data_IF_329019991237
#
_entry.id   IF_329019991237
#
_cell.length_a   1.000
_cell.length_b   1.000
_cell.length_c   1.000
_cell.angle_alpha   90.00
_cell.angle_beta   90.00
_cell.angle_gamma   90.00
#
_symmetry.space_group_name_H-M   'P 1'
#
loop_
_entity.id
_entity.type
_entity.pdbx_description
1 polymer ?
#
# COMPACT_ATOMS: atom_id res chain seq x y z
N UNK A 1 12.62 0.37 16.28
CA UNK A 1 11.94 0.70 15.22
C UNK A 1 12.95 1.69 14.19
N UNK A 2 12.83 1.66 12.83
CA UNK A 2 13.49 2.39 12.18
C UNK A 2 13.33 3.99 12.49
N UNK A 3 14.05 4.79 12.03
CA UNK A 3 14.39 5.88 12.01
C UNK A 3 13.11 7.11 11.72
N UNK A 4 12.39 7.63 11.80
CA UNK A 4 11.29 7.89 11.50
C UNK A 4 11.01 9.24 12.38
N UNK A 5 9.66 9.97 11.76
CA UNK A 5 8.59 10.58 12.77
C UNK A 5 7.59 10.31 13.18
N UNK A 6 8.13 9.87 14.54
CA UNK A 6 6.60 9.26 15.81
C UNK A 6 5.83 10.02 15.85
N UNK A 7 5.50 11.16 15.97
CA UNK A 7 4.43 11.76 15.76
C UNK A 7 3.53 11.82 14.71
N UNK A 8 4.39 11.51 14.20
CA UNK A 8 3.72 11.58 12.69
C UNK A 8 2.58 9.86 12.84
N UNK A 9 3.26 9.11 13.25
CA UNK A 9 3.09 7.84 13.47
C UNK A 9 1.67 7.49 14.79
N UNK A 10 2.17 8.44 15.96
CA UNK A 10 1.02 8.41 17.06
C UNK A 10 0.43 9.00 16.88
N UNK A 11 0.10 9.66 16.38
CA UNK A 11 -1.18 11.05 16.29
C UNK A 11 -2.61 10.72 16.38
N UNK A 12 -2.88 9.74 16.98
CA UNK A 12 -4.19 9.31 17.64
C UNK A 12 -5.28 8.48 16.55
N UNK A 13 -4.56 8.43 14.99
CA UNK A 13 -4.85 7.78 14.37
C UNK A 13 -5.00 6.23 14.17
N UNK A 14 -4.50 5.18 14.97
CA UNK A 14 -4.71 3.81 14.83
C UNK A 14 -5.09 3.15 16.10
N UNK A 15 -5.29 4.46 17.44
CA UNK A 15 -4.54 4.27 18.59
C UNK A 15 -6.16 3.71 19.38
N UNK A 16 -6.25 2.46 19.22
CA UNK A 16 -7.13 1.73 20.24
C UNK A 16 -7.27 2.30 21.60
N UNK A 17 -7.87 2.81 22.09
CA UNK A 17 -7.56 3.49 24.22
C UNK A 17 -6.67 3.82 24.17
N UNK A 18 -5.81 4.19 23.68
CA UNK A 18 -4.25 5.24 23.50
C UNK A 18 -3.10 3.96 24.04
N UNK A 19 -3.06 3.02 24.18
CA UNK A 19 -2.37 2.07 24.77
C UNK A 19 -0.99 1.16 23.76
N UNK A 20 -1.23 1.96 22.84
CA UNK A 20 -0.46 1.51 22.07
C UNK A 20 0.94 1.21 22.29
N UNK A 21 2.27 0.37 22.26
CA UNK A 21 3.85 0.47 22.87
C UNK A 21 4.31 0.93 21.65
N UNK A 22 5.13 2.34 21.83
CA UNK A 22 6.34 2.80 20.73
C UNK A 22 7.58 2.42 21.37
N UNK A 23 7.88 1.75 20.21
CA UNK A 23 9.55 1.71 20.90
C UNK A 23 10.42 2.71 20.31
N UNK A 24 11.54 2.41 20.67
CA UNK A 24 13.13 3.70 19.98
C UNK A 24 12.85 3.64 18.56
N UNK A 25 13.30 4.55 18.35
CA UNK A 25 13.57 4.53 17.15
C UNK A 25 15.17 4.82 16.54
N UNK A 26 15.75 3.92 15.62
CA UNK A 26 17.03 3.73 15.29
C UNK A 26 17.49 3.79 13.90
N UNK A 27 18.37 4.28 13.34
CA UNK A 27 19.09 3.68 12.28
C UNK A 27 19.32 2.11 12.06
N UNK A 28 20.16 1.73 12.56
CA UNK A 28 20.21 0.29 13.22
C UNK A 28 18.57 -0.52 13.61
N UNK A 29 17.84 -0.68 12.99
CA UNK A 29 16.49 -1.28 12.88
C UNK A 29 15.86 -1.87 11.85
N UNK A 30 17.45 -2.59 10.60
CA UNK A 30 16.85 -3.69 10.13
C UNK A 30 16.57 -5.41 10.49
N UNK A 31 15.87 -5.36 11.37
CA UNK A 31 15.48 -6.47 12.50
C UNK A 31 13.82 -7.04 11.51
N UNK A 32 13.90 -8.12 11.74
CA UNK A 32 12.70 -9.11 11.41
C UNK A 32 12.23 -9.81 12.82
N UNK A 33 10.77 -9.98 13.36
CA UNK A 33 9.95 -10.79 14.15
C UNK A 33 9.68 -12.01 13.40
N UNK A 34 9.91 -13.25 14.33
CA UNK A 34 9.24 -14.19 14.01
C UNK A 34 7.92 -15.15 14.74
N UNK A 35 6.84 -15.46 14.29
CA UNK A 35 5.62 -15.85 14.94
C UNK A 35 5.61 -17.25 14.51
N UNK A 36 5.90 -18.33 15.42
CA UNK A 36 5.61 -19.96 15.08
C UNK A 36 4.69 -20.32 16.00
N UNK A 37 4.04 -21.05 15.71
CA UNK A 37 3.20 -22.10 16.26
C UNK A 37 3.37 -22.78 17.66
N UNK A 38 3.36 -22.85 18.44
CA UNK A 38 3.63 -24.08 19.78
C UNK A 38 3.50 -25.05 18.97
N UNK A 39 4.65 -25.95 19.67
CA UNK A 39 5.29 -27.47 19.43
C UNK A 39 5.88 -27.72 17.84
N UNK A 40 6.08 -26.43 17.17
CA UNK A 40 7.38 -26.52 16.27
C UNK A 40 7.95 -27.64 15.82
N UNK A 41 7.46 -28.98 15.60
CA UNK A 41 9.36 -29.49 15.02
C UNK A 41 9.86 -28.65 14.13
N UNK A 42 11.41 -28.47 14.25
CA UNK A 42 12.26 -27.94 12.70
C UNK A 42 12.12 -29.36 11.70
N UNK A 43 11.78 -28.82 10.35
CA UNK A 43 10.65 -29.36 9.03
C UNK A 43 9.60 -30.07 9.35
N UNK A 44 9.11 -28.92 9.66
CA UNK A 44 7.21 -29.17 9.98
C UNK A 44 6.37 -28.78 8.62
N UNK A 45 7.78 -27.88 7.86
CA UNK A 45 7.42 -27.36 6.65
C UNK A 45 6.18 -26.44 6.44
N UNK A 46 5.76 -25.72 7.24
CA UNK A 46 4.58 -24.80 6.88
C UNK A 46 4.68 -23.76 5.76
N UNK A 47 3.84 -23.05 5.58
CA UNK A 47 3.63 -22.00 4.55
C UNK A 47 4.23 -20.99 5.55
N UNK A 48 5.02 -20.17 5.05
CA UNK A 48 5.94 -18.73 5.61
C UNK A 48 4.66 -17.77 4.93
N UNK A 49 4.42 -16.90 5.82
CA UNK A 49 3.74 -15.26 5.72
C UNK A 49 4.58 -14.48 6.13
N UNK A 50 5.25 -13.60 4.85
CA UNK A 50 5.99 -12.48 5.40
C UNK A 50 5.73 -10.92 4.99
N UNK A 51 5.08 -10.23 6.11
CA UNK A 51 4.73 -9.20 6.17
C UNK A 51 5.48 -7.90 5.92
N UNK A 52 4.80 -6.83 5.56
CA UNK A 52 5.66 -5.82 5.22
C UNK A 52 4.60 -4.86 5.16
N UNK A 53 5.13 -3.70 6.56
CA UNK A 53 4.27 -2.64 6.31
C UNK A 53 3.33 -1.58 6.14
N UNK A 54 2.43 -0.96 6.19
CA UNK A 54 2.08 0.45 5.35
C UNK A 54 3.18 1.69 5.87
N UNK A 55 2.47 2.73 5.62
CA UNK A 55 2.96 4.06 6.26
C UNK A 55 3.64 5.10 5.41
N UNK A 56 3.04 4.63 3.95
CA UNK A 56 3.48 6.05 2.42
C UNK A 56 5.14 6.10 2.69
N UNK A 57 5.69 4.72 2.67
CA UNK A 57 7.16 4.84 2.80
C UNK A 57 8.27 5.79 3.87
N UNK A 58 7.14 6.32 5.12
CA UNK A 58 7.79 7.67 5.65
C UNK A 58 7.74 6.94 6.61
N UNK A 59 6.78 6.25 7.67
CA UNK A 59 6.73 5.87 9.19
C UNK A 59 5.95 3.73 8.81
N UNK A 60 5.56 3.86 9.82
CA UNK A 60 5.61 2.56 9.95
C UNK A 60 6.78 1.58 10.94
N UNK A 61 6.02 0.40 11.49
CA UNK A 61 6.98 -0.88 12.52
C UNK A 61 6.19 -2.16 12.24
N UNK A 62 7.50 -3.06 11.88
CA UNK A 62 6.85 -4.67 12.13
C UNK A 62 6.25 -4.80 13.42
N UNK A 63 7.03 -4.37 14.58
CA UNK A 63 6.48 -4.60 15.79
C UNK A 63 4.77 -4.18 16.21
N UNK A 64 4.57 -3.13 15.19
CA UNK A 64 3.12 -2.95 15.35
C UNK A 64 2.29 -4.22 15.07
N UNK A 65 2.89 -5.22 14.96
CA UNK A 65 1.83 -6.11 14.21
C UNK A 65 2.09 -7.33 14.66
N UNK A 66 1.28 -7.59 15.66
CA UNK A 66 1.66 -9.02 16.48
C UNK A 66 1.42 -10.41 15.83
N UNK A 67 2.03 -11.16 15.24
CA UNK A 67 1.68 -12.25 14.27
C UNK A 67 0.98 -13.64 14.92
N UNK A 68 0.87 -13.47 16.62
CA UNK A 68 0.85 -14.80 17.02
C UNK A 68 -0.64 -15.26 16.77
N UNK A 69 -1.88 -14.61 17.01
CA UNK A 69 -2.68 -15.03 16.36
C UNK A 69 -3.12 -15.86 15.36
N UNK A 70 -2.51 -15.20 14.42
CA UNK A 70 -2.41 -15.82 12.80
C UNK A 70 -1.72 -16.58 12.53
N UNK A 71 -0.27 -17.06 13.32
CA UNK A 71 0.55 -18.27 13.23
C UNK A 71 -0.50 -19.80 13.68
N UNK A 72 -0.83 -19.29 15.29
CA UNK A 72 -1.85 -20.10 15.86
C UNK A 72 -2.91 -20.87 15.08
N UNK A 73 -3.87 -19.61 14.73
CA UNK A 73 -5.16 -20.56 13.80
C UNK A 73 -4.70 -20.55 12.69
N UNK A 74 -3.69 -20.25 11.57
CA UNK A 74 -3.49 -20.55 10.55
C UNK A 74 -2.55 -21.38 10.38
N UNK A 75 -2.35 -21.91 11.32
CA UNK A 75 -0.79 -23.45 10.95
C UNK A 75 0.36 -22.69 9.98
N UNK A 76 0.74 -21.57 10.19
CA UNK A 76 2.11 -20.77 9.55
C UNK A 76 3.07 -19.81 10.20
N UNK A 77 4.02 -20.40 9.85
CA UNK A 77 5.10 -19.01 10.15
C UNK A 77 5.06 -17.30 9.60
N UNK A 78 4.27 -16.75 11.10
CA UNK A 78 4.46 -15.51 10.20
C UNK A 78 6.11 -14.26 10.60
N UNK A 79 6.42 -13.85 9.42
CA UNK A 79 7.43 -13.18 9.66
C UNK A 79 7.40 -11.69 9.48
N UNK A 80 7.29 -10.56 10.15
CA UNK A 80 7.15 -9.23 10.43
C UNK A 80 8.61 -8.54 10.02
N UNK A 81 8.71 -7.53 8.77
CA UNK A 81 10.27 -7.31 8.20
C UNK A 81 9.49 -5.87 8.34
N UNK A 82 10.95 -5.32 9.19
CA UNK A 82 11.05 -3.59 9.13
C UNK A 82 12.31 -3.88 7.88
N UNK A 83 12.13 -2.08 6.99
CA UNK A 83 13.06 -1.68 6.32
C UNK A 83 13.21 -0.35 6.68
N UNK A 84 14.14 0.36 5.81
CA UNK A 84 14.18 1.72 5.74
C UNK A 84 13.42 2.35 5.32
N UNK A 85 13.11 3.55 6.09
CA UNK A 85 12.16 4.60 5.33
C UNK A 85 12.26 6.10 5.33
N UNK A 86 11.68 6.66 4.42
CA UNK A 86 11.86 8.33 4.22
C UNK A 86 12.97 8.47 3.29
N UNK A 87 13.83 9.53 4.05
CA UNK A 87 14.94 9.97 3.12
C UNK A 87 16.20 8.88 3.06
N UNK A 88 16.01 8.11 4.43
CA UNK A 88 17.32 6.89 4.54
C UNK A 88 16.69 5.87 3.52
N UNK A 89 15.70 5.51 3.73
CA UNK A 89 14.86 4.12 2.47
C UNK A 89 15.16 4.53 0.96
N UNK A 90 14.62 5.70 0.76
CA UNK A 90 14.10 6.34 -0.55
C UNK A 90 14.79 7.14 -1.14
N UNK A 91 15.89 8.42 -0.53
CA UNK A 91 16.66 8.95 -0.90
C UNK A 91 17.62 8.91 -2.70
N UNK A 92 17.06 9.59 -3.49
CA UNK A 92 17.85 8.90 -4.73
C UNK A 92 18.02 10.77 -5.68
N UNK A 93 19.35 10.39 -5.91
CA UNK A 93 20.11 11.68 -7.08
C UNK A 93 19.64 10.89 -8.32
N UNK A 94 19.50 10.18 -8.96
CA UNK A 94 19.01 9.56 -10.15
C UNK A 94 20.26 8.95 -10.78
N UNK A 95 21.28 8.65 -10.44
CA UNK A 95 22.63 8.30 -10.51
C UNK A 95 22.67 7.10 -9.64
N UNK A 96 24.43 6.60 -10.09
CA UNK A 96 25.39 5.85 -9.37
C UNK A 96 25.32 5.77 -8.04
N UNK A 97 25.79 7.21 -7.02
CA UNK A 97 25.66 7.96 -6.16
C UNK A 97 24.75 7.42 -4.60
N UNK A 98 23.57 8.08 -5.31
CA UNK A 98 22.44 7.17 -4.43
C UNK A 98 21.09 7.08 -5.78
N UNK A 99 21.41 5.33 -5.87
CA UNK A 99 19.82 4.89 -7.13
C UNK A 99 18.73 5.35 -6.18
N UNK A 100 18.59 5.04 -5.08
CA UNK A 100 17.47 4.89 -4.68
C UNK A 100 16.88 3.41 -3.84
N UNK A 101 15.69 3.18 -3.72
CA UNK A 101 15.05 1.97 -3.50
C UNK A 101 15.62 1.20 -2.09
N UNK A 102 16.60 1.40 -1.26
CA UNK A 102 17.18 0.91 -0.13
C UNK A 102 16.66 -0.11 0.66
N UNK A 103 15.39 0.75 1.05
CA UNK A 103 13.72 0.22 1.63
C UNK A 103 13.60 -1.13 0.95
N UNK A 104 13.30 -1.32 -0.40
CA UNK A 104 13.15 -2.49 -1.50
C UNK A 104 14.19 -3.58 -1.35
N UNK A 105 15.96 -3.00 -1.12
CA UNK A 105 16.75 -3.86 -0.84
C UNK A 105 16.65 -4.16 -0.07
N UNK A 106 16.79 -3.64 1.51
CA UNK A 106 16.20 -4.28 2.78
C UNK A 106 15.25 -5.60 3.26
N UNK A 107 14.13 -5.32 2.21
CA UNK A 107 13.07 -6.26 1.94
C UNK A 107 13.59 -7.71 1.49
N UNK A 108 14.67 -7.06 -0.19
CA UNK A 108 14.47 -8.18 -0.41
C UNK A 108 16.08 -9.19 0.13
N UNK A 109 16.99 -7.97 1.33
CA UNK A 109 17.56 -9.18 2.40
C UNK A 109 17.26 -10.00 3.14
N UNK A 110 15.98 -9.48 3.60
CA UNK A 110 15.29 -10.29 4.81
C UNK A 110 14.34 -11.31 4.01
N UNK A 111 14.22 -11.30 3.11
CA UNK A 111 13.47 -12.54 2.01
C UNK A 111 14.98 -13.62 1.72
N UNK A 112 16.38 -12.86 1.37
CA UNK A 112 17.29 -14.01 1.15
C UNK A 112 17.19 -14.44 2.63
N UNK A 113 17.28 -14.08 4.21
CA UNK A 113 17.37 -14.41 5.10
C UNK A 113 16.17 -15.36 5.37
N UNK A 114 15.46 -15.12 5.03
CA UNK A 114 13.96 -16.23 5.14
C UNK A 114 13.88 -17.53 4.48
N UNK A 115 14.85 -17.27 3.17
CA UNK A 115 15.22 -18.14 2.81
C UNK A 115 16.21 -19.33 3.16
N UNK A 116 17.44 -18.76 3.32
CA UNK A 116 18.55 -19.23 4.41
C UNK A 116 18.15 -19.45 5.43
N UNK A 117 17.09 -19.01 6.54
CA UNK A 117 16.83 -19.64 7.69
C UNK A 117 15.75 -19.79 8.70
N UNK A 118 14.70 -19.69 7.28
CA UNK A 118 13.46 -20.36 8.16
C UNK A 118 12.79 -21.41 8.52
N UNK A 119 13.79 -22.36 7.92
CA UNK A 119 13.36 -24.12 8.18
C UNK A 119 13.30 -24.66 10.03
N UNK A 120 14.65 -24.02 10.49
CA UNK A 120 14.66 -24.70 11.76
C UNK A 120 13.58 -23.45 13.10
N UNK A 121 12.44 -22.64 12.05
CA UNK A 121 11.54 -22.02 12.84
C UNK A 121 10.73 -22.87 12.26
N UNK A 122 10.59 -23.80 11.88
CA UNK A 122 9.32 -24.75 11.18
C UNK A 122 8.51 -24.70 9.59
N UNK A 123 9.33 -23.32 9.07
CA UNK A 123 8.98 -22.68 7.87
C UNK A 123 9.53 -23.46 6.74
N UNK A 124 9.02 -24.11 5.77
CA UNK A 124 8.50 -24.34 4.15
C UNK A 124 9.44 -23.24 3.61
N UNK A 125 10.50 -23.10 3.31
CA UNK A 125 11.59 -22.12 2.06
C UNK A 125 11.14 -22.27 0.52
N UNK A 126 10.05 -22.90 0.52
CA UNK A 126 9.22 -23.49 -0.85
C UNK A 126 8.02 -23.24 -0.79
N UNK A 127 7.41 -22.54 0.13
CA UNK A 127 6.10 -21.97 0.56
C UNK A 127 6.41 -20.52 1.34
N UNK A 128 6.66 -19.53 0.68
CA UNK A 128 6.88 -18.52 0.80
C UNK A 128 5.92 -17.55 0.21
N UNK A 129 4.91 -17.23 0.99
CA UNK A 129 4.02 -15.91 0.62
C UNK A 129 4.55 -14.17 1.12
N UNK A 130 4.56 -13.33 0.01
CA UNK A 130 4.68 -12.23 0.70
C UNK A 130 3.73 -11.05 0.76
N UNK A 131 3.27 -10.49 1.67
CA UNK A 131 2.40 -9.92 2.18
C UNK A 131 2.01 -8.85 2.19
N UNK A 132 1.33 -7.43 2.56
CA UNK A 132 1.49 -5.92 3.24
C UNK A 132 0.03 -4.97 2.88
N UNK A 133 -0.11 -4.74 3.68
CA UNK A 133 -1.00 -2.85 3.38
C UNK A 133 -0.44 -1.86 3.06
N UNK A 134 -1.57 -1.47 2.51
CA UNK A 134 -0.93 0.27 2.05
C UNK A 134 0.36 0.20 1.11
N UNK A 135 1.66 0.64 1.45
CA UNK A 135 2.57 1.04 1.32
C UNK A 135 3.42 -0.49 1.41
N UNK A 136 2.78 -1.30 2.18
CA UNK A 136 3.57 -2.75 2.36
C UNK A 136 2.97 -3.55 1.09
N UNK A 137 1.64 -3.09 0.74
CA UNK A 137 1.05 -3.81 -0.47
C UNK A 137 2.27 -3.47 -2.10
N UNK A 138 2.48 -2.31 -1.64
CA UNK A 138 3.10 -1.35 -3.11
C UNK A 138 4.31 -2.68 -3.05
N UNK A 139 4.69 -2.53 -2.01
CA UNK A 139 6.34 -2.93 -1.99
C UNK A 139 6.27 -5.12 -2.28
N UNK A 140 5.21 -5.55 -1.59
CA UNK A 140 4.60 -6.73 -2.46
C UNK A 140 4.34 -7.22 -3.69
N UNK A 141 3.48 -5.86 -4.22
CA UNK A 141 3.05 -5.78 -5.66
C UNK A 141 4.85 -5.81 -6.58
N UNK A 142 5.34 -4.56 -6.01
CA UNK A 142 6.75 -4.16 -6.46
C UNK A 142 7.61 -5.61 -6.81
N UNK A 143 7.84 -6.55 -5.58
CA UNK A 143 8.72 -7.51 -5.40
C UNK A 143 8.20 -8.52 -6.89
N UNK A 144 6.95 -8.59 -6.81
CA UNK A 144 6.23 -9.69 -8.26
C UNK A 144 6.86 -9.17 -9.65
N UNK A 145 7.19 -7.58 -9.48
CA UNK A 145 7.55 -7.01 -10.60
C UNK A 145 9.09 -6.81 -11.04
N UNK A 146 9.47 -7.21 -9.79
CA UNK A 146 11.20 -6.91 -9.32
C UNK A 146 12.17 -8.29 -9.97
N UNK A 147 13.28 -8.36 -10.90
CA UNK A 147 13.71 -9.29 -11.18
C UNK A 147 14.94 -9.90 -9.63
N UNK A 148 15.34 -8.52 -8.59
CA UNK A 148 16.00 -9.19 -7.40
C UNK A 148 15.64 -9.84 -6.73
N UNK A 149 14.54 -10.12 -7.16
CA UNK A 149 13.45 -11.04 -6.40
C UNK A 149 12.77 -12.36 -6.57
N UNK A 150 13.19 -12.41 -7.78
CA UNK A 150 12.71 -13.85 -8.36
C UNK A 150 13.25 -15.41 -7.62
N UNK A 151 12.23 -15.72 -7.44
CA UNK A 151 12.40 -16.71 -6.94
C UNK A 151 12.89 -16.88 -4.81
N UNK A 152 12.53 -15.83 -4.72
CA UNK A 152 12.90 -16.06 -3.12
C UNK A 152 11.18 -15.95 -2.76
N UNK A 153 10.03 -15.62 -3.03
CA UNK A 153 8.64 -15.94 -2.81
C UNK A 153 7.65 -16.56 -3.87
N UNK A 154 6.22 -17.42 -3.20
CA UNK A 154 5.63 -18.04 -4.10
C UNK A 154 4.48 -17.51 -4.37
N UNK A 155 3.91 -16.61 -3.95
CA UNK A 155 2.67 -16.16 -3.79
C UNK A 155 2.67 -14.86 -3.30
N UNK A 156 1.83 -13.97 -3.63
CA UNK A 156 1.57 -12.61 -3.23
C UNK A 156 0.29 -11.95 -2.55
N UNK A 157 0.08 -11.58 -1.44
CA UNK A 157 -1.31 -11.17 -0.74
C UNK A 157 -1.26 -8.98 -1.33
N UNK A 158 -2.02 -8.16 -1.38
CA UNK A 158 -1.75 -6.75 -1.56
C UNK A 158 -2.90 -6.37 -0.91
N UNK A 159 -3.05 -5.32 0.12
CA UNK A 159 -4.22 -4.98 0.79
C UNK A 159 -4.04 -3.46 0.83
N UNK A 160 -5.02 -3.29 -0.30
CA UNK A 160 -5.60 -1.47 -0.19
C UNK A 160 -4.03 -0.88 -0.83
N UNK A 161 -3.60 -1.31 -1.51
CA UNK A 161 -1.83 -0.76 -1.97
C UNK A 161 -1.62 -1.77 -2.86
N UNK A 162 -0.63 -1.03 -4.34
CA UNK A 162 0.11 -1.67 -5.21
C UNK A 162 0.83 -0.97 -5.79
N UNK A 163 2.08 -0.88 -6.36
CA UNK A 163 3.28 -0.94 -7.01
C UNK A 163 2.53 0.50 -8.25
N UNK A 164 1.89 0.52 -8.59
CA UNK A 164 0.80 1.45 -9.80
C UNK A 164 0.17 2.47 -9.11
N UNK A 165 0.32 2.63 -8.02
CA UNK A 165 -0.57 3.74 -7.12
C UNK A 165 0.10 5.04 -7.41
N UNK A 166 -0.68 5.93 -8.22
CA UNK A 166 0.32 7.38 -8.65
C UNK A 166 0.98 7.98 -7.28
N UNK A 167 1.75 8.82 -7.57
CA UNK A 167 2.54 9.63 -6.34
C UNK A 167 3.30 8.80 -5.81
N UNK A 168 3.41 7.41 -6.05
CA UNK A 168 5.03 6.81 -5.20
C UNK A 168 5.97 6.14 -5.96
N UNK A 169 5.70 6.72 -6.86
CA UNK A 169 7.07 6.35 -7.89
C UNK A 169 7.58 7.93 -8.70
N UNK A 170 8.78 8.28 -9.18
CA UNK A 170 9.22 9.32 -9.87
C UNK A 170 10.37 8.82 -10.47
N UNK A 171 10.25 9.76 -11.46
CA UNK A 171 11.49 9.48 -13.02
C UNK A 171 12.42 10.62 -12.66
N UNK A 172 11.70 11.30 -11.66
CA UNK A 172 12.62 12.62 -11.82
C UNK A 172 13.12 13.24 -10.29
N UNK A 173 13.93 12.11 -9.46
CA UNK A 173 14.62 12.02 -8.46
C UNK A 173 15.26 13.24 -7.73
N UNK A 174 15.96 13.95 -8.80
CA UNK A 174 16.98 14.99 -8.56
C UNK A 174 16.73 16.40 -7.48
N UNK A 175 14.82 17.10 -8.33
CA UNK A 175 14.59 18.38 -7.41
C UNK A 175 14.42 17.64 -6.25
N UNK A 176 14.06 16.56 -5.94
CA UNK A 176 13.69 16.78 -4.21
C UNK A 176 15.04 16.06 -4.07
N UNK A 177 15.94 15.18 -4.40
CA UNK A 177 17.26 15.31 -3.35
C UNK A 177 18.00 16.74 -3.47
N UNK A 178 18.00 17.92 -4.31
CA UNK A 178 18.57 19.33 -4.17
C UNK A 178 17.54 19.84 -2.83
N UNK A 179 16.01 19.71 -2.52
CA UNK A 179 15.31 20.12 -1.59
C UNK A 179 16.10 19.48 -0.37
N UNK A 180 15.90 17.96 -0.13
CA UNK A 180 16.72 17.80 0.92
C UNK A 180 17.81 18.53 1.24
N UNK A 181 19.08 17.50 0.04
CA UNK A 181 20.29 18.84 0.15
C UNK A 181 20.19 20.45 0.94
N UNK A 182 19.39 21.05 0.68
CA UNK A 182 19.10 22.68 0.57
C UNK A 182 18.86 22.49 1.95
N UNK A 183 17.71 21.74 2.27
CA UNK A 183 17.14 21.16 3.63
C UNK A 183 18.62 21.61 4.99
N UNK A 184 19.29 20.84 4.45
CA UNK A 184 20.53 20.37 5.43
C UNK A 184 21.44 20.74 4.83
N UNK A 185 21.38 22.36 4.37
CA UNK A 185 23.09 22.93 4.00
C UNK A 185 23.85 21.80 3.67
N UNK A 186 23.43 20.80 2.39
CA UNK A 186 24.43 20.04 1.26
C UNK A 186 24.35 20.32 -0.04
N UNK A 187 23.74 21.34 -0.33
CA UNK A 187 23.90 21.90 -1.94
C UNK A 187 24.71 22.04 -2.23
N UNK A 188 24.83 20.77 -3.47
CA UNK A 188 26.26 20.49 -4.08
C UNK A 188 25.32 20.62 -5.57
N UNK A 189 26.43 20.87 -6.88
CA UNK A 189 25.81 20.65 -8.29
C UNK A 189 26.86 19.05 -8.33
N UNK A 190 27.35 18.54 -7.52
CA UNK A 190 28.07 17.55 -7.81
C UNK A 190 27.36 16.12 -6.69
N UNK A 191 26.02 15.26 -7.59
CA UNK A 191 26.04 13.99 -6.25
C UNK A 191 26.61 13.77 -5.65
N UNK A 192 27.84 13.21 -5.45
CA UNK A 192 28.43 12.35 -5.39
C UNK A 192 29.06 13.20 -3.75
N UNK A 193 29.58 15.03 -3.81
CA UNK A 193 29.34 15.42 -3.13
C UNK A 193 28.14 16.12 -1.94
N UNK A 194 27.38 15.98 -2.81
CA UNK A 194 25.81 15.88 -1.60
C UNK A 194 25.49 14.90 -0.81
N UNK A 195 26.02 13.48 -1.37
CA UNK A 195 25.86 12.46 -0.72
C UNK A 195 27.09 12.29 0.25
N UNK A 196 27.66 12.61 -0.67
CA UNK A 196 28.87 13.31 0.85
C UNK A 196 29.01 13.77 2.50
N UNK A 197 27.94 15.10 2.11
CA UNK A 197 28.02 15.67 3.26
C UNK A 197 26.52 15.22 3.75
N UNK A 198 25.19 14.90 2.97
CA UNK A 198 24.29 14.46 3.77
C UNK A 198 24.41 12.90 4.66
N UNK A 199 25.86 11.95 4.59
CA UNK A 199 26.27 11.13 5.38
C UNK A 199 26.94 11.18 6.53
N UNK A 200 26.97 12.57 6.64
CA UNK A 200 27.72 13.37 7.78
C UNK A 200 26.71 14.27 8.62
N UNK A 201 25.46 13.76 7.95
CA UNK A 201 23.85 14.60 9.21
C UNK A 201 23.89 13.30 10.37
N UNK A 202 23.60 13.74 11.46
CA UNK A 202 22.72 13.09 11.72
C UNK A 202 21.32 12.75 11.22
N UNK A 203 21.21 11.31 11.86
CA UNK A 203 19.83 11.05 10.92
C UNK A 203 18.41 11.39 11.26
N UNK A 204 18.20 11.74 12.62
CA UNK A 204 17.59 12.69 13.28
C UNK A 204 17.37 14.21 12.33
N UNK A 205 18.38 14.94 12.38
CA UNK A 205 18.05 16.27 11.26
C UNK A 205 17.83 15.43 9.89
N UNK A 206 17.99 14.52 9.56
CA UNK A 206 17.56 14.55 7.95
C UNK A 206 15.47 13.82 7.88
N UNK A 207 15.61 13.18 9.16
CA UNK A 207 14.04 12.37 9.14
C UNK A 207 13.02 13.99 9.49
N UNK A 208 13.46 14.33 11.04
CA UNK A 208 12.73 15.44 11.91
C UNK A 208 12.60 16.86 10.80
N UNK A 209 13.06 16.93 9.99
CA UNK A 209 13.26 18.00 8.95
C UNK A 209 12.02 18.73 9.03
N UNK A 210 11.41 19.83 9.78
CA UNK A 210 10.11 20.46 9.31
C UNK A 210 10.06 21.42 7.97
N UNK A 211 11.29 21.18 7.17
CA UNK A 211 11.60 22.19 5.82
C UNK A 211 11.06 21.32 4.90
N UNK A 212 11.35 20.05 5.19
CA UNK A 212 10.63 19.08 4.24
C UNK A 212 9.23 18.59 4.28
N UNK A 213 8.40 19.15 3.66
CA UNK A 213 7.03 18.53 3.62
C UNK A 213 6.61 17.61 2.41
N UNK A 214 7.28 16.16 2.69
CA UNK A 214 7.25 15.11 1.89
C UNK A 214 5.79 14.09 2.19
N UNK A 215 4.53 14.07 2.07
CA UNK A 215 3.88 13.07 2.38
C UNK A 215 4.69 11.87 1.80
N UNK A 216 4.82 11.53 0.97
CA UNK A 216 5.17 10.18 0.49
C UNK A 216 6.65 9.97 -0.36
N UNK A 217 7.47 9.59 0.26
CA UNK A 217 8.66 9.23 -0.15
C UNK A 217 8.40 8.39 -1.36
N UNK A 218 9.17 8.65 -3.29
CA UNK A 218 8.51 8.00 -3.93
C UNK A 218 9.75 6.68 -4.36
N UNK A 219 9.41 5.67 -4.49
CA UNK A 219 10.26 4.72 -5.34
C UNK A 219 11.51 5.41 -6.85
N UNK A 220 12.08 4.60 -6.98
CA UNK A 220 12.72 5.28 -8.50
C UNK A 220 13.31 4.17 -9.43
N UNK A 221 13.01 4.66 -10.52
CA UNK A 221 14.00 3.43 -11.42
C UNK A 221 15.15 3.16 -11.66
N UNK A 222 15.47 2.61 -10.40
CA UNK A 222 17.17 2.68 -10.68
C UNK A 222 17.95 1.78 -11.50
N UNK A 223 17.45 0.90 -12.50
CA UNK A 223 18.03 0.22 -13.64
C UNK A 223 17.99 -1.16 -12.72
N UNK A 224 18.03 -1.51 -11.18
CA UNK A 224 18.44 -2.54 -10.62
C UNK A 224 16.98 -3.11 -9.89
N UNK A 225 16.78 -2.50 -9.10
CA UNK A 225 15.00 -2.86 -8.62
C UNK A 225 14.13 -3.14 -9.20
N UNK A 226 13.96 -1.68 -10.27
CA UNK A 226 13.15 -1.49 -11.36
C UNK A 226 14.07 -1.25 -12.41
N UNK A 227 13.98 -2.26 -13.42
CA UNK A 227 14.59 -1.85 -14.80
C UNK A 227 14.10 -0.41 -15.45
N UNK A 228 12.59 -0.92 -15.36
CA UNK A 228 11.67 0.17 -16.59
C UNK A 228 10.52 0.78 -15.30
N UNK A 229 9.60 1.52 -15.42
CA UNK A 229 8.67 1.78 -14.78
C UNK A 229 7.50 0.28 -14.61
N UNK A 230 6.94 0.44 -13.51
CA UNK A 230 5.86 -0.71 -13.07
C UNK A 230 4.76 -0.87 -14.51
N UNK A 231 4.26 0.12 -14.73
CA UNK A 231 3.11 -0.01 -16.06
C UNK A 231 4.02 -0.56 -17.17
N UNK A 232 5.44 -0.28 -17.63
CA UNK A 232 5.82 -0.82 -18.44
C UNK A 232 6.63 -2.23 -18.60
N UNK A 233 6.76 -2.67 -17.01
CA UNK A 233 7.01 -4.06 -17.01
C UNK A 233 5.84 -4.72 -16.73
N UNK A 234 4.62 -4.51 -16.49
CA UNK A 234 3.21 -5.30 -16.29
C UNK A 234 2.87 -4.93 -18.29
N UNK A 235 2.92 -4.12 -19.15
CA UNK A 235 2.52 -4.45 -20.54
C UNK A 235 3.74 -5.64 -20.91
N UNK A 236 4.45 -5.69 -21.22
CA UNK A 236 5.84 -6.71 -21.27
C UNK A 236 5.67 -8.02 -20.70
N UNK A 237 4.86 -8.35 -19.81
CA UNK A 237 4.71 -10.04 -18.70
C UNK A 237 5.99 -9.85 -18.81
N UNK A 238 7.00 -9.39 -18.40
CA UNK A 238 8.53 -9.77 -18.15
C UNK A 238 8.60 -9.66 -16.80
N UNK A 239 7.83 -10.55 -15.48
CA UNK A 239 7.91 -10.91 -14.61
C UNK A 239 7.80 -12.30 -13.69
N UNK A 240 7.54 -12.67 -12.62
CA UNK A 240 7.76 -13.85 -12.10
C UNK A 240 6.64 -14.07 -11.65
N UNK A 241 5.51 -14.18 -12.25
CA UNK A 241 3.70 -14.71 -12.43
C UNK A 241 4.35 -15.83 -11.08
N UNK A 242 3.29 -15.07 -9.85
CA UNK A 242 2.67 -15.96 -8.97
C UNK A 242 1.63 -15.66 -8.65
N UNK A 243 0.39 -16.81 -8.00
CA UNK A 243 -0.72 -16.46 -7.46
C UNK A 243 -1.01 -14.89 -7.16
N UNK A 244 -1.70 -14.42 -6.76
CA UNK A 244 -2.18 -13.03 -6.43
C UNK A 244 -3.51 -12.58 -6.01
N UNK A 245 -3.76 -12.60 -4.36
CA UNK A 245 -4.57 -11.99 -4.18
C UNK A 245 -4.58 -10.98 -3.84
N UNK A 246 -5.56 -9.76 -3.77
CA UNK A 246 -5.71 -8.38 -3.52
C UNK A 246 -7.31 -7.72 -3.23
N UNK A 247 -7.33 -6.79 -2.73
CA UNK A 247 -8.47 -6.00 -2.58
C UNK A 247 -8.42 -4.62 -2.22
N UNK A 248 -9.29 -4.11 -1.53
CA UNK A 248 -9.45 -2.90 -1.48
C UNK A 248 -10.69 -2.39 -0.13
N UNK A 249 -10.55 -1.65 0.69
CA UNK A 249 -12.01 -1.21 1.72
C UNK A 249 -12.56 -0.38 0.87
N UNK A 250 -14.15 -0.04 1.55
CA UNK A 250 -15.15 0.32 0.36
C UNK A 250 -15.33 2.17 1.03
N UNK A 251 -14.35 2.36 1.82
CA UNK A 251 -13.96 4.14 2.46
C UNK A 251 -12.47 4.22 2.50
N UNK A 252 -11.39 3.82 1.12
CA UNK A 252 -9.93 4.13 1.41
C UNK A 252 -9.85 5.28 1.98
N UNK A 253 -10.12 6.70 1.76
CA UNK A 253 -10.15 7.31 1.93
C UNK A 253 -11.23 8.50 2.52
N UNK A 254 -11.32 7.62 3.47
CA UNK A 254 -12.60 7.92 4.47
C UNK A 254 -12.38 8.78 5.21
N UNK A 255 -10.86 8.61 6.42
CA UNK A 255 -10.54 8.98 7.66
C UNK A 255 -8.97 8.63 7.67
N UNK A 256 -8.50 7.80 7.83
CA UNK A 256 -7.06 7.46 8.15
C UNK A 256 -6.34 8.26 7.19
N UNK A 257 -6.36 7.90 5.99
CA UNK A 257 -5.21 8.43 4.94
C UNK A 257 -5.73 10.07 5.10
N UNK A 258 -7.11 11.05 4.93
CA UNK A 258 -6.83 12.36 5.02
C UNK A 258 -6.46 12.85 6.47
N UNK A 259 -6.80 12.08 7.89
CA UNK A 259 -6.20 12.48 8.99
C UNK A 259 -5.09 12.64 8.68
N UNK A 260 -3.98 11.58 7.60
CA UNK A 260 -3.01 11.40 7.79
C UNK A 260 -1.94 12.32 7.31
N UNK A 261 -2.59 12.95 6.04
CA UNK A 261 -2.26 14.47 5.34
C UNK A 261 -2.66 15.12 6.03
N UNK A 262 -3.08 15.45 6.78
CA UNK A 262 -3.82 16.89 7.60
C UNK A 262 -4.95 17.65 6.38
N UNK A 263 -5.50 16.89 6.11
CA UNK A 263 -6.57 17.45 5.10
C UNK A 263 -7.98 17.14 5.83
N UNK A 264 -8.33 16.15 6.55
CA UNK A 264 -9.28 15.82 7.14
C UNK A 264 -10.25 16.89 7.61
N UNK A 265 -9.40 17.81 8.47
CA UNK A 265 -10.25 19.05 9.62
C UNK A 265 -10.73 20.27 8.36
N UNK A 266 -10.01 20.26 7.19
CA UNK A 266 -9.89 21.21 6.43
C UNK A 266 -10.81 20.48 5.25
N UNK A 267 -11.10 19.55 4.97
CA UNK A 267 -11.22 19.47 3.75
C UNK A 267 -13.04 20.21 3.20
N UNK A 268 -13.69 20.41 4.38
CA UNK A 268 -15.41 21.17 4.29
C UNK A 268 -14.98 22.88 3.97
N UNK A 269 -13.27 23.49 3.97
CA UNK A 269 -13.64 24.53 3.73
C UNK A 269 -12.53 24.70 2.24
N UNK A 270 -11.86 23.71 2.27
CA UNK A 270 -11.41 23.45 0.98
C UNK A 270 -11.68 24.02 -0.31
N UNK A 271 -11.40 25.44 -0.74
CA UNK A 271 -11.81 25.55 -2.63
C UNK A 271 -11.68 24.61 -3.41
N UNK A 272 -12.14 25.04 -4.79
CA UNK A 272 -11.56 23.99 -6.25
C UNK A 272 -10.48 23.91 -6.46
N UNK A 273 -9.67 25.21 -5.96
CA UNK A 273 -8.48 25.76 -6.51
C UNK A 273 -7.82 24.37 -5.58
N UNK A 274 -7.73 24.33 -4.16
CA UNK A 274 -7.50 23.49 -3.37
C UNK A 274 -7.22 21.95 -3.52
N UNK A 275 -8.89 21.94 -3.87
CA UNK A 275 -9.00 20.29 -4.79
C UNK A 275 -8.35 20.34 -5.82
N UNK A 276 -8.17 21.00 -6.56
CA UNK A 276 -7.43 21.32 -8.28
C UNK A 276 -5.84 20.85 -8.02
N UNK A 277 -5.10 21.51 -6.85
CA UNK A 277 -3.64 21.21 -6.51
C UNK A 277 -3.51 20.05 -6.01
N UNK A 278 -4.22 19.64 -5.23
CA UNK A 278 -3.92 18.26 -4.84
C UNK A 278 -4.40 17.32 -5.65
N UNK A 279 -5.28 17.43 -6.30
CA UNK A 279 -5.20 16.50 -7.50
C UNK A 279 -4.46 16.30 -8.74
N UNK A 280 -3.51 17.49 -8.82
CA UNK A 280 -3.32 17.99 -10.22
C UNK A 280 -1.93 16.64 -10.46
N UNK A 281 -1.22 16.39 -9.21
CA UNK A 281 -0.06 15.65 -9.39
C UNK A 281 -0.91 13.86 -9.82
N UNK A 282 -1.82 13.19 -9.07
CA UNK A 282 -2.63 11.85 -9.75
C UNK A 282 -3.15 12.30 -11.59
N UNK A 283 -3.03 13.14 -11.64
CA UNK A 283 -4.71 13.00 -12.75
C UNK A 283 -3.31 13.74 -13.66
N UNK A 284 -1.93 14.00 -13.90
CA UNK A 284 -0.79 14.51 -14.31
C UNK A 284 -0.48 12.73 -14.78
N UNK A 285 -0.93 11.82 -13.48
CA UNK A 285 0.22 10.22 -13.67
C UNK A 285 -0.58 10.07 -14.61
N UNK A 286 -1.85 10.14 -14.84
CA UNK A 286 -2.40 9.56 -16.05
C UNK A 286 -2.85 10.32 -17.06
N UNK A 287 -1.75 11.03 -17.87
CA UNK A 287 -1.49 11.59 -18.83
C UNK A 287 -2.66 12.78 -19.03
N UNK A 288 -3.77 13.18 -18.01
CA UNK A 288 -4.51 14.12 -18.32
C UNK A 288 -3.58 15.44 -18.76
N UNK A 289 -4.02 16.47 -19.87
CA UNK A 289 -3.51 17.40 -19.98
C UNK A 289 -3.97 18.73 -18.74
N UNK A 290 -3.47 19.48 -18.37
CA UNK A 290 -3.91 20.74 -17.31
C UNK A 290 -5.05 21.25 -17.80
N UNK A 291 -5.29 21.62 -18.99
CA UNK A 291 -6.56 22.23 -19.45
C UNK A 291 -7.82 21.28 -19.34
N UNK A 292 -7.17 20.21 -19.16
CA UNK A 292 -9.09 19.15 -19.23
C UNK A 292 -9.10 18.90 -17.19
N UNK A 293 -8.02 19.12 -16.54
CA UNK A 293 -8.29 19.13 -15.08
C UNK A 293 -9.23 19.66 -14.52
N UNK A 294 -9.80 20.94 -14.55
CA UNK A 294 -10.37 21.52 -14.02
C UNK A 294 -11.90 20.74 -14.24
N UNK A 295 -12.45 20.64 -15.40
CA UNK A 295 -13.78 19.55 -16.26
C UNK A 295 -13.79 18.22 -15.68
N UNK A 296 -12.64 17.71 -15.29
CA UNK A 296 -12.81 16.38 -14.65
C UNK A 296 -12.75 16.62 -12.94
N UNK A 297 -12.61 17.13 -12.61
CA UNK A 297 -13.09 17.88 -11.48
C UNK A 297 -14.55 18.21 -11.36
N UNK A 298 -14.91 19.34 -11.73
CA UNK A 298 -16.30 19.33 -12.21
C UNK A 298 -17.06 18.24 -12.32
N UNK A 299 -16.77 16.99 -13.16
CA UNK A 299 -17.87 16.02 -13.42
C UNK A 299 -17.96 14.98 -12.19
N UNK A 300 -17.23 15.10 -11.14
CA UNK A 300 -17.20 14.41 -10.15
C UNK A 300 -17.15 14.53 -8.87
N UNK A 301 -16.84 15.97 -8.92
CA UNK A 301 -17.09 16.17 -7.71
C UNK A 301 -18.61 17.64 -7.77
N UNK A 302 -19.02 17.91 -8.78
CA UNK A 302 -20.15 18.41 -8.81
C UNK A 302 -20.23 19.69 -8.70
N UNK A 303 -21.08 20.47 -8.74
CA UNK A 303 -20.98 22.08 -8.74
C UNK A 303 -21.93 22.04 -7.71
N UNK A 304 -22.14 21.58 -6.76
CA UNK A 304 -22.74 21.92 -5.08
C UNK A 304 -22.15 22.92 -4.43
N UNK A 305 -23.26 23.62 -4.09
CA UNK A 305 -22.94 24.24 -3.06
C UNK A 305 -22.55 23.99 -1.74
N UNK A 306 -23.20 22.57 -1.57
CA UNK A 306 -22.49 21.80 0.00
C UNK A 306 -21.61 21.30 0.31
N UNK A 307 -20.59 22.21 1.22
CA UNK A 307 -19.69 22.19 1.43
C UNK A 307 -19.18 20.38 2.06
N UNK A 308 -20.45 19.86 2.58
CA UNK A 308 -20.23 18.61 2.84
C UNK A 308 -20.36 17.08 2.06
N UNK A 309 -21.70 17.57 0.68
CA UNK A 309 -21.28 16.63 -0.23
C UNK A 309 -20.19 16.98 -1.07
N UNK A 310 -19.65 18.53 -0.99
CA UNK A 310 -18.41 18.56 -1.84
C UNK A 310 -17.11 17.51 -1.25
N UNK A 311 -17.22 17.79 -0.13
CA UNK A 311 -15.42 16.71 0.69
C UNK A 311 -16.06 15.45 0.44
N UNK A 312 -17.66 14.75 0.60
CA UNK A 312 -17.55 13.71 0.10
C UNK A 312 -17.19 13.18 -0.94
N UNK A 313 -17.47 14.10 -2.04
CA UNK A 313 -17.46 13.46 -3.49
C UNK A 313 -15.49 13.48 -4.02
N UNK A 314 -15.40 14.71 -3.08
CA UNK A 314 -13.77 14.47 -2.88
C UNK A 314 -13.31 13.30 -2.17
N UNK A 315 -13.56 12.85 -0.90
CA UNK A 315 -12.96 11.66 -0.58
C UNK A 315 -13.36 10.63 -1.39
N UNK A 316 -14.79 10.32 -1.88
CA UNK A 316 -14.59 8.90 -2.96
C UNK A 316 -13.63 9.24 -3.93
N UNK A 317 -13.65 10.46 -4.85
CA UNK A 317 -12.25 10.75 -6.08
C UNK A 317 -10.93 10.19 -5.74
N UNK A 318 -10.45 10.76 -4.51
CA UNK A 318 -9.32 10.64 -4.31
C UNK A 318 -8.92 9.19 -3.38
N UNK A 319 -9.93 8.38 -3.10
CA UNK A 319 -10.39 7.15 -3.01
C UNK A 319 -10.21 5.89 -4.01
N UNK A 320 -10.77 6.88 -5.07
CA UNK A 320 -10.64 5.65 -6.46
C UNK A 320 -9.73 5.92 -7.21
N UNK A 321 -9.15 7.49 -6.95
CA UNK A 321 -7.88 7.43 -7.95
C UNK A 321 -6.50 7.17 -7.37
N UNK A 322 -6.40 6.85 -5.93
CA UNK A 322 -5.06 6.73 -5.22
C UNK A 322 -5.20 5.02 -5.14
N UNK A 323 -6.22 4.08 -4.91
CA UNK A 323 -6.65 3.09 -4.50
C UNK A 323 -7.34 1.99 -5.33
N UNK A 324 -8.35 2.26 -5.40
CA UNK A 324 -9.67 1.57 -6.13
C UNK A 324 -8.67 1.36 -7.99
N UNK A 325 -8.84 2.13 -8.51
CA UNK A 325 -8.42 2.34 -10.13
C UNK A 325 -6.97 1.56 -9.99
N UNK A 326 -6.39 1.69 -9.65
CA UNK A 326 -5.04 1.74 -9.59
C UNK A 326 -4.71 -0.11 -8.98
N UNK A 327 -5.23 -0.71 -8.03
CA UNK A 327 -5.60 -2.14 -7.85
C UNK A 327 -6.10 -2.79 -8.60
N UNK A 328 -7.29 -2.29 -9.23
CA UNK A 328 -8.01 -3.29 -10.01
C UNK A 328 -7.39 -3.12 -11.41
N UNK A 329 -6.73 -2.10 -11.73
CA UNK A 329 -5.68 -2.04 -13.02
C UNK A 329 -4.95 -2.98 -13.42
N UNK A 330 -3.76 -2.90 -12.06
CA UNK A 330 -3.17 -4.00 -11.92
C UNK A 330 -3.62 -5.27 -11.63
N UNK A 331 -4.76 -5.50 -10.72
CA UNK A 331 -5.35 -7.45 -11.11
C UNK A 331 -5.87 -7.28 -12.59
N UNK A 332 -6.23 -6.47 -13.08
CA UNK A 332 -6.29 -7.06 -15.01
C UNK A 332 -4.86 -7.37 -15.21
N UNK A 333 -4.34 -6.62 -15.35
CA UNK A 333 -2.94 -7.10 -16.33
C UNK A 333 -2.21 -8.25 -15.42
N UNK A 334 -2.19 -8.57 -14.43
CA UNK A 334 -1.33 -10.07 -14.38
C UNK A 334 -2.72 -10.94 -14.74
N UNK A 335 -4.27 -10.94 -14.31
CA UNK A 335 -4.83 -11.83 -14.60
C UNK A 335 -4.48 -11.92 -16.67
N UNK A 336 -4.27 -10.63 -16.99
CA UNK A 336 -4.09 -11.04 -19.21
C UNK A 336 -3.18 -11.56 -19.00
N UNK A 337 -2.27 -11.44 -17.95
CA UNK A 337 -0.30 -12.34 -18.42
C UNK A 337 -1.21 -13.57 -17.76
N UNK A 338 -1.66 -14.27 -17.06
CA UNK A 338 -2.49 -15.33 -16.92
C UNK A 338 -1.96 -16.21 -15.36
N UNK A 339 -1.75 -15.20 -14.72
CA UNK A 339 -1.34 -15.10 -13.06
C UNK A 339 -2.92 -15.19 -12.71
N UNK A 340 -2.80 -16.36 -11.77
CA UNK A 340 -4.13 -16.57 -11.22
C UNK A 340 -4.38 -15.61 -9.90
N UNK A 341 -5.49 -14.69 -10.00
CA UNK A 341 -5.88 -13.70 -9.38
C UNK A 341 -7.25 -13.76 -8.43
N UNK A 342 -7.16 -13.40 -7.42
CA UNK A 342 -8.59 -13.23 -7.05
C UNK A 342 -8.59 -11.89 -5.85
N UNK A 343 -9.80 -11.14 -6.00
CA UNK A 343 -10.29 -9.62 -6.01
C UNK A 343 -10.77 -9.53 -4.74
N UNK A 344 -11.04 -8.75 -3.87
CA UNK A 344 -11.79 -8.54 -3.00
C UNK A 344 -12.40 -7.20 -2.77
N UNK A 345 -13.35 -6.59 -1.93
CA UNK A 345 -13.65 -5.37 -1.08
C UNK A 345 -14.50 -5.82 -0.02
N UNK A 346 -13.32 -5.40 1.44
CA UNK A 346 -13.85 -5.35 2.31
C UNK A 346 -14.66 -4.21 2.65
N UNK A 347 -15.86 -4.72 3.80
CA UNK A 347 -17.07 -3.72 3.69
C UNK A 347 -17.97 -3.23 5.01
N UNK A 348 -17.13 -4.34 5.93
CA UNK A 348 -17.21 -3.88 6.89
C UNK A 348 -17.07 -2.99 8.76
N UNK A 349 -17.47 -1.84 9.06
CA UNK A 349 -16.86 -1.21 9.91
C UNK A 349 -16.65 -1.64 11.41
N UNK A 350 -15.09 -2.11 11.32
CA UNK A 350 -14.83 -2.18 12.89
C UNK A 350 -15.24 -1.88 14.10
N UNK A 351 -16.05 -2.63 15.19
CA UNK A 351 -16.41 -2.21 16.12
C UNK A 351 -15.68 -1.33 16.78
N UNK A 352 -14.30 -1.66 16.66
CA UNK A 352 -13.68 -0.74 17.54
C UNK A 352 -13.46 0.94 17.08
N UNK A 353 -13.82 0.88 15.58
CA UNK A 353 -13.81 2.44 15.46
C UNK A 353 -14.87 3.08 15.90
N UNK A 354 -15.89 2.48 16.89
CA UNK A 354 -16.39 3.72 17.32
C UNK A 354 -16.02 4.39 18.62
N UNK A 355 -14.65 3.81 19.04
CA UNK A 355 -14.33 4.67 19.62
C UNK A 355 -13.16 5.77 19.34
N UNK A 356 -12.71 5.42 17.55
CA UNK A 356 -11.93 6.33 17.55
C UNK A 356 -12.39 7.33 16.03
N UNK A 357 -13.14 7.19 15.70
CA UNK A 357 -13.79 7.47 14.46
C UNK A 357 -15.19 7.76 14.21
N UNK A 358 -15.60 8.93 13.64
CA UNK A 358 -17.13 9.23 13.35
C UNK A 358 -17.98 7.99 13.28
N UNK A 359 -19.47 7.91 13.27
CA UNK A 359 -20.14 6.88 12.70
C UNK A 359 -20.28 6.68 11.04
N UNK A 360 -19.82 7.88 10.04
CA UNK A 360 -20.31 8.18 9.00
C UNK A 360 -19.16 6.98 8.09
N UNK A 361 -17.98 6.80 8.98
CA UNK A 361 -16.59 6.18 8.35
C UNK A 361 -16.88 4.75 8.21
N UNK A 362 -17.57 4.16 6.98
CA UNK A 362 -17.28 2.58 6.54
C UNK A 362 -16.22 1.66 7.21
N UNK A 363 -15.68 0.76 6.40
CA UNK A 363 -14.19 -0.01 6.36
C UNK A 363 -13.18 1.24 5.93
N UNK A 364 -12.97 1.81 6.48
CA UNK A 364 -11.46 2.64 6.17
C UNK A 364 -10.25 1.58 6.03
N UNK A 365 -9.82 2.44 5.41
CA UNK A 365 -7.94 2.34 5.24
C UNK A 365 -6.96 1.33 6.22
N UNK A 366 -7.00 0.39 5.81
CA UNK A 366 -6.53 -0.63 6.57
C UNK A 366 -7.38 -1.19 7.65
N UNK A 367 -8.54 -1.27 7.79
CA UNK A 367 -9.71 -1.82 8.35
C UNK A 367 -9.78 -3.80 8.53
N UNK A 368 -9.24 -4.14 7.83
CA UNK A 368 -8.89 -5.36 6.94
C UNK A 368 -7.97 -6.24 7.93
N UNK A 369 -6.93 -5.43 7.78
CA UNK A 369 -5.69 -5.55 8.93
C UNK A 369 -5.92 -5.90 9.92
N UNK A 370 -6.71 -5.65 10.74
CA UNK A 370 -6.68 -6.17 12.26
C UNK A 370 -7.39 -7.93 12.14
N UNK A 371 -8.30 -7.73 11.02
CA UNK A 371 -9.23 -9.16 11.24
C UNK A 371 -8.23 -10.31 10.43
N UNK A 372 -7.30 -9.68 9.52
CA UNK A 372 -5.89 -10.61 9.18
C UNK A 372 -4.87 -11.09 10.03
N UNK A 373 -4.90 -10.05 11.03
CA UNK A 373 -4.01 -10.57 12.09
C UNK A 373 -4.20 -11.27 13.44
N UNK A 374 -5.75 -11.57 13.43
CA UNK A 374 -6.76 -12.18 14.27
C UNK A 374 -6.54 -10.88 15.95
N UNK A 375 -6.66 -9.77 15.53
CA UNK A 375 -7.02 -8.38 16.05
C UNK A 375 -7.98 -9.52 17.52
N UNK A 376 -9.27 -9.61 17.04
CA UNK A 376 -10.40 -9.93 18.42
C UNK A 376 -9.88 -10.96 19.15
N UNK A 377 -8.67 -11.59 19.08
CA UNK A 377 -8.27 -12.61 19.67
C UNK A 377 -7.16 -12.27 20.30
N UNK A 378 -6.63 -10.95 20.58
CA UNK A 378 -5.44 -10.60 21.15
C UNK A 378 -5.49 -9.63 22.50
N UNK A 379 -4.87 -10.12 23.20
CA UNK A 379 -5.34 -10.01 24.75
C UNK A 379 -4.51 -8.77 25.21
N UNK A 380 -3.38 -8.58 24.24
CA UNK A 380 -1.98 -7.33 24.74
C UNK A 380 -3.13 -6.52 23.67
N UNK A 381 -3.16 -5.26 24.83
CA UNK A 381 -4.15 -4.08 23.94
C UNK A 381 -2.90 -3.11 23.56
N UNK A 382 -1.35 -3.37 24.39
CA UNK A 382 -0.88 -2.65 23.13
C UNK A 382 0.25 -2.77 21.93
N UNK A 383 -0.70 -3.79 21.70
CA UNK A 383 -0.82 -4.40 20.05
C UNK A 383 -1.24 -3.30 19.14
N UNK A 384 -1.39 -2.66 18.36
CA UNK A 384 -1.93 -2.11 17.22
C UNK A 384 -3.20 -2.30 16.88
N UNK A 385 -3.27 -3.48 16.75
CA UNK A 385 -4.41 -4.44 15.79
C UNK A 385 -5.22 -5.01 17.21
N UNK A 386 -5.57 -4.82 18.48
CA UNK A 386 -5.44 -5.30 19.51
C UNK A 386 -6.74 -5.04 19.71
N UNK A 387 -8.44 -5.67 19.55
CA UNK A 387 -9.32 -4.93 20.07
C UNK A 387 -10.73 -6.39 20.58
N UNK A 388 -10.04 -6.63 21.81
CA UNK A 388 -11.21 -8.11 22.30
C UNK A 388 -11.89 -8.22 22.66
N UNK A 389 -12.59 -6.88 22.22
CA UNK A 389 -13.85 -6.63 22.74
C UNK A 389 -14.86 -6.66 21.28
N UNK A 390 -13.97 -7.14 20.42
CA UNK A 390 -15.32 -7.38 19.04
C UNK A 390 -16.12 -8.35 19.21
N UNK A 391 -17.19 -8.53 18.61
CA UNK A 391 -18.58 -8.95 18.85
C UNK A 391 -17.81 -10.50 17.72
N UNK A 392 -19.18 -11.23 18.51
CA UNK A 392 -19.19 -12.90 17.75
C UNK A 392 -19.06 -12.73 16.71
N UNK A 393 -20.28 -11.69 15.77
CA UNK A 393 -19.55 -11.75 14.32
C UNK A 393 -18.32 -11.25 13.63
N UNK A 394 -17.69 -10.60 14.36
CA UNK A 394 -16.45 -9.93 13.79
C UNK A 394 -15.06 -11.54 14.30
N UNK A 395 -15.32 -11.58 15.18
CA UNK A 395 -14.48 -12.80 15.59
C UNK A 395 -14.46 -13.71 14.62
N UNK A 396 -15.69 -13.98 13.95
CA UNK A 396 -15.90 -15.31 13.41
C UNK A 396 -15.81 -14.77 11.63
N UNK A 397 -16.02 -13.55 11.12
CA UNK A 397 -15.06 -12.61 10.19
C UNK A 397 -13.86 -12.77 10.45
N UNK A 398 -13.24 -12.82 11.74
CA UNK A 398 -11.50 -12.75 11.09
C UNK A 398 -11.07 -14.58 11.46
N UNK A 399 -12.05 -15.00 12.11
CA UNK A 399 -11.51 -16.71 11.79
C UNK A 399 -11.79 -16.70 10.45
N UNK A 400 -12.83 -16.68 9.49
CA UNK A 400 -12.85 -16.90 7.61
C UNK A 400 -11.91 -16.22 7.10
N UNK A 401 -11.09 -14.74 7.60
CA UNK A 401 -9.90 -14.21 7.09
C UNK A 401 -8.97 -15.13 6.83
N UNK A 402 -8.74 -15.16 8.20
CA UNK A 402 -7.50 -15.97 8.45
C UNK A 402 -7.55 -17.34 7.76
N UNK A 403 -8.44 -17.96 8.11
CA UNK A 403 -8.07 -19.10 7.20
C UNK A 403 -8.25 -19.22 5.37
N UNK A 404 -8.43 -17.79 4.99
CA UNK A 404 -8.74 -17.95 3.64
C UNK A 404 -6.95 -17.35 3.37
N UNK A 405 -6.77 -16.48 3.92
CA UNK A 405 -5.59 -16.14 3.80
C UNK A 405 -4.11 -17.11 3.59
N UNK A 406 -4.20 -17.73 4.89
CA UNK A 406 -3.76 -18.76 5.03
C UNK A 406 -3.84 -20.29 4.44
N UNK A 407 -4.72 -20.90 3.87
CA UNK A 407 -5.16 -21.13 3.03
C UNK A 407 -4.84 -20.74 1.18
N UNK A 408 -4.62 -19.91 1.07
CA UNK A 408 -4.12 -19.07 -0.18
C UNK A 408 -2.90 -19.42 -0.13
N UNK A 409 -1.83 -19.00 0.88
CA UNK A 409 -0.56 -18.81 1.39
C UNK A 409 -0.08 -20.22 1.38
N UNK A 410 -1.10 -21.03 1.28
CA UNK A 410 -0.53 -22.95 1.15
C UNK A 410 -0.49 -23.19 -0.11
N UNK A 411 -1.51 -22.73 -0.84
CA UNK A 411 -1.99 -23.32 -2.26
C UNK A 411 -1.97 -22.91 -3.39
N UNK A 412 -2.10 -21.71 -3.21
CA UNK A 412 -2.48 -20.63 -3.83
C UNK A 412 -3.98 -20.41 -4.56
N UNK A 413 -5.07 -20.73 -3.39
CA UNK A 413 -6.60 -20.56 -4.04
C UNK A 413 -6.78 -20.68 -2.02
N UNK A 414 -7.70 -19.26 -1.95
CA UNK A 414 -8.05 -19.12 -0.59
C UNK A 414 -9.23 -20.07 -0.68
N UNK A 415 -9.95 -20.87 -1.02
CA UNK A 415 -11.01 -22.03 -1.17
C UNK A 415 -10.86 -22.93 -0.06
N UNK A 416 -11.76 -23.66 0.88
CA UNK A 416 -11.85 -24.86 1.53
C UNK A 416 -13.40 -25.38 2.26
N UNK A 417 -13.04 -26.02 2.50
CA UNK A 417 -13.85 -26.73 3.16
C UNK A 417 -14.86 -25.58 4.31
N UNK A 418 -16.07 -25.75 4.07
CA UNK A 418 -16.66 -24.80 5.45
C UNK A 418 -16.66 -23.26 4.85
N UNK A 419 -15.68 -22.93 4.01
CA UNK A 419 -15.35 -21.33 3.95
C UNK A 419 -15.86 -20.73 2.72
N UNK A 420 -16.42 -19.33 2.68
CA UNK A 420 -17.32 -18.77 1.48
C UNK A 420 -16.28 -18.51 0.15
N UNK A 421 -17.49 -19.55 -1.01
CA UNK A 421 -16.64 -19.10 -2.27
C UNK A 421 -15.68 -17.75 -3.18
N UNK A 422 -14.78 -18.09 -3.32
CA UNK A 422 -14.03 -17.09 -3.46
C UNK A 422 -13.75 -17.24 -5.31
N UNK A 423 -14.38 -17.08 -6.09
CA UNK A 423 -13.96 -17.12 -7.34
C UNK A 423 -12.71 -16.20 -7.78
N UNK A 424 -11.84 -17.19 -9.00
CA UNK A 424 -10.76 -16.64 -9.70
C UNK A 424 -11.10 -14.94 -10.05
N UNK A 425 -10.12 -14.31 -9.98
CA UNK A 425 -10.94 -12.50 -11.12
C UNK A 425 -10.57 -13.27 -12.19
N UNK A 426 -11.21 -13.48 -13.12
CA UNK A 426 -11.35 -13.95 -14.47
C UNK A 426 -12.19 -12.36 -15.42
N UNK A 427 -11.89 -12.52 -16.79
CA UNK A 427 -12.97 -11.69 -17.59
C UNK A 427 -14.26 -11.28 -17.21
N UNK A 428 -14.58 -12.02 -16.29
CA UNK A 428 -16.00 -12.08 -15.93
C UNK A 428 -16.04 -11.00 -14.67
N UNK A 429 -14.82 -10.90 -14.25
CA UNK A 429 -14.28 -9.76 -12.85
C UNK A 429 -15.12 -10.33 -11.53
N UNK A 430 -15.08 -11.52 -10.76
CA UNK A 430 -15.81 -11.56 -10.01
C UNK A 430 -15.12 -11.41 -9.01
N UNK A 431 -15.48 -11.03 -7.74
CA UNK A 431 -14.89 -10.64 -6.33
C UNK A 431 -15.65 -10.96 -5.12
N UNK A 432 -14.93 -10.78 -3.88
CA UNK A 432 -15.49 -11.17 -3.03
C UNK A 432 -15.92 -10.01 -2.12
N UNK A 433 -16.82 -9.88 -1.38
CA UNK A 433 -17.54 -8.91 -0.81
C UNK A 433 -17.13 -9.27 0.90
N UNK A 434 -15.92 -9.03 1.42
CA UNK A 434 -16.11 -9.13 2.89
C UNK A 434 -16.62 -8.60 3.57
N UNK A 435 -17.64 -9.53 4.77
CA UNK A 435 -18.58 -8.52 5.82
C UNK A 435 -19.11 -10.35 6.38
N UNK A 436 -19.30 -9.78 7.41
CA UNK A 436 -20.58 -11.08 8.22
C UNK A 436 -20.88 -12.18 7.45
N UNK A 437 -21.58 -11.63 6.57
CA UNK A 437 -22.02 -12.26 5.18
C UNK A 437 -21.89 -12.29 4.27
N UNK A 438 -20.32 -12.58 3.46
CA UNK A 438 -19.92 -12.83 2.25
C UNK A 438 -20.56 -13.02 0.90
N UNK A 439 -20.13 -12.49 0.04
CA UNK A 439 -20.86 -12.18 -1.27
C UNK A 439 -20.02 -12.39 -2.47
N UNK A 440 -20.34 -13.21 -3.60
CA UNK A 440 -19.45 -12.85 -4.44
C UNK A 440 -20.44 -11.85 -5.29
N UNK A 441 -19.42 -10.56 -5.36
CA UNK A 441 -19.87 -9.63 -6.18
C UNK A 441 -19.20 -9.66 -7.75
N UNK A 442 -19.89 -9.06 -9.15
CA UNK A 442 -19.15 -9.16 -10.31
C UNK A 442 -19.49 -7.70 -10.71
N UNK A 443 -17.85 -7.47 -11.40
CA UNK A 443 -17.88 -6.29 -12.05
C UNK A 443 -17.60 -4.77 -10.92
N UNK A 444 -16.80 -4.89 -10.19
CA UNK A 444 -16.05 -3.74 -9.00
C UNK A 444 -15.95 -2.33 -9.46
N UNK A 445 -16.87 -1.38 -9.38
CA UNK A 445 -17.76 -0.49 -9.21
C UNK A 445 -17.28 0.09 -10.71
N UNK A 446 -18.07 -0.89 -11.51
CA UNK A 446 -18.54 -0.63 -13.23
C UNK A 446 -17.81 0.59 -13.79
N UNK A 447 -18.62 1.26 -13.44
CA UNK A 447 -19.13 2.43 -14.38
C UNK A 447 -17.48 3.53 -13.68
N UNK A 448 -17.29 3.67 -12.49
CA UNK A 448 -16.06 4.45 -11.78
C UNK A 448 -14.75 3.62 -13.26
N UNK A 449 -14.40 2.25 -13.29
CA UNK A 449 -13.69 1.65 -13.84
C UNK A 449 -13.54 1.73 -15.36
N UNK A 450 -14.77 1.99 -15.84
CA UNK A 450 -15.01 2.22 -17.03
C UNK A 450 -14.45 3.73 -17.30
N UNK A 451 -14.84 4.36 -16.84
CA UNK A 451 -14.75 6.13 -16.57
C UNK A 451 -12.81 5.95 -17.03
N UNK A 452 -11.93 5.69 -16.04
CA UNK A 452 -10.58 5.78 -16.01
C UNK A 452 -9.74 4.37 -16.55
N UNK A 453 -10.57 3.75 -17.48
CA UNK A 453 -9.88 2.89 -18.17
C UNK A 453 -10.29 2.99 -19.50
N UNK A 454 -11.49 3.44 -20.17
CA UNK A 454 -11.85 3.72 -21.47
C UNK A 454 -12.06 5.59 -21.55
N UNK A 455 -13.39 5.56 -21.00
CA UNK A 455 -13.59 7.24 -21.41
C UNK A 455 -12.65 8.35 -21.46
N UNK A 456 -11.95 8.15 -20.03
CA UNK A 456 -10.91 8.76 -19.83
C UNK A 456 -9.45 8.90 -21.11
N UNK A 457 -9.13 7.95 -21.17
CA UNK A 457 -8.55 8.00 -22.62
C UNK A 457 -8.64 8.71 -23.64
N UNK A 458 -10.15 7.86 -24.23
CA UNK A 458 -10.83 8.40 -25.21
C UNK A 458 -10.60 9.77 -24.78
N UNK A 459 -11.15 10.74 -24.16
CA UNK A 459 -11.91 12.33 -23.94
C UNK A 459 -10.26 12.75 -24.16
N UNK A 460 -8.70 12.24 -23.63
CA UNK A 460 -7.47 12.85 -23.90
C UNK A 460 -6.89 13.12 -25.76
N UNK A 461 -7.48 11.27 -26.10
CA UNK A 461 -7.06 11.64 -27.56
C UNK A 461 -7.84 12.29 -28.40
N UNK A 462 -9.08 12.68 -27.98
CA UNK A 462 -9.94 13.32 -28.80
C UNK A 462 -9.61 15.26 -28.63
N UNK A 463 -9.16 15.31 -27.53
CA UNK A 463 -8.73 16.81 -26.93
C UNK A 463 -7.19 17.03 -27.77
N UNK A 464 -6.32 16.14 -27.71
CA UNK A 464 -5.56 16.18 -28.41
C UNK A 464 -5.84 16.12 -30.20
N UNK A 465 -6.55 15.26 -30.79
CA UNK A 465 -6.91 15.60 -32.39
C UNK A 465 -7.44 16.79 -32.28
N UNK A 466 -8.17 17.73 -31.44
CA UNK A 466 -8.85 19.07 -31.43
C UNK A 466 -7.67 20.24 -31.47
N UNK A 467 -6.91 20.04 -30.73
CA UNK A 467 -5.73 20.86 -30.73
C UNK A 467 -4.73 20.90 -31.99
N UNK A 468 -4.51 20.12 -32.52
CA UNK A 468 -3.84 19.33 -33.75
C UNK A 468 -4.49 20.22 -35.09
N UNK A 469 -6.20 20.08 -35.26
CA UNK A 469 -6.37 21.06 -36.20
C UNK A 469 -6.45 22.48 -35.66
N UNK A 470 -6.76 22.75 -34.65
CA UNK A 470 -6.55 24.62 -34.33
C UNK A 470 -4.94 24.46 -34.97
N UNK A 471 -4.02 23.98 -34.60
CA UNK A 471 -2.36 24.24 -34.81
C UNK A 471 -2.69 24.74 -36.19
N UNK A 472 -3.88 23.55 -37.38
CA UNK A 472 -3.22 23.60 -39.05
C UNK A 472 -4.48 24.53 -39.06
N UNK A 473 -5.09 25.00 -38.60
CA UNK A 473 -6.66 25.78 -38.72
C UNK A 473 -5.23 27.70 -38.88
N UNK A 474 -4.35 27.47 -37.49
CA UNK A 474 -3.85 28.84 -37.32
C UNK A 474 -2.89 28.84 -38.40
N UNK A 475 -2.27 27.96 -38.80
CA UNK A 475 -1.59 28.06 -40.13
C UNK A 475 -1.82 28.46 -41.71
#
# INVERSE_FOLDING_TARGET
MCLQDVERMNNNRFMLNGKHQIFSVSEDCLILNIYSPAETTTGAGRPVMVWFHGGSLAVGAATSYDGSALAAYGDVVVVTVQYRLGVLGFFSTGDEHAPGNQGFLDVVAALRWVQGNITPFGGDRNCVTVFGGSAGGSIASGLVLSPVASGLFHRAITQSGVITIPGIMTSHPWPLAQNVASAMACSSSSPAEMVQCLRQKEGEELVLSKKLKITIYPFTIDGTVFPKSPKELLKEKHYHSVPFLTGVNNHEFGWLVPRGWGLLDTMEQMSREDMLAILTPYLTSLDVPPEMMPAIIDEHIGSDLDPQATSQAFQELMGDLLINVPTFSFSRHLRDAGSPVFFYEFQHRPSSFAKIKPAWVKADHGAETAFVFGGPFLTDESSLLAFPEATEEEKQLSLTMMAQWTRFARTGDPNGEGLPPWPRFNRVEHYLEINPVPRVGQKFKEACMQYWSETLPSKIQQWHQKQDRKAQDEL
#
